data_IF_714527542920
#
_entry.id   IF_714527542920
#
_cell.length_a   1.000
_cell.length_b   1.000
_cell.length_c   1.000
_cell.angle_alpha   90.00
_cell.angle_beta   90.00
_cell.angle_gamma   90.00
#
_symmetry.space_group_name_H-M   'P 1'
#
loop_
_entity.id
_entity.type
_entity.pdbx_description
1 polymer ?
#
# COMPACT_ATOMS: atom_id res chain seq x y z
N UNK A 1 -37.69 -8.91 21.37
CA UNK A 1 -36.15 -9.18 21.57
C UNK A 1 -35.58 -9.49 20.03
N UNK A 2 -36.28 -10.29 19.69
CA UNK A 2 -35.58 -10.79 18.40
C UNK A 2 -35.30 -9.58 17.16
N UNK A 3 -35.98 -8.48 17.06
CA UNK A 3 -36.46 -7.53 15.96
C UNK A 3 -34.80 -6.61 16.09
N UNK A 4 -34.15 -6.98 16.99
CA UNK A 4 -32.62 -6.04 17.29
C UNK A 4 -31.50 -6.95 16.54
N UNK A 5 -31.46 -8.14 16.20
CA UNK A 5 -30.21 -8.56 16.02
C UNK A 5 -30.33 -8.39 14.40
N UNK A 6 -30.88 -8.28 13.42
CA UNK A 6 -30.32 -7.72 12.09
C UNK A 6 -29.33 -6.34 12.07
N UNK A 7 -30.30 -5.71 12.86
CA UNK A 7 -29.66 -4.11 12.97
C UNK A 7 -28.16 -4.14 13.43
N UNK A 8 -28.21 -4.95 14.54
CA UNK A 8 -26.78 -5.53 15.26
C UNK A 8 -25.82 -5.70 14.18
N UNK A 9 -26.40 -6.85 13.20
CA UNK A 9 -25.05 -7.40 12.67
C UNK A 9 -24.45 -5.82 11.63
N UNK A 10 -25.37 -5.50 10.84
CA UNK A 10 -24.97 -4.53 9.80
C UNK A 10 -24.27 -3.14 10.71
N UNK A 11 -24.37 -3.05 12.01
CA UNK A 11 -23.50 -2.19 12.62
C UNK A 11 -22.01 -3.11 13.09
N UNK A 12 -22.29 -4.10 13.48
CA UNK A 12 -20.85 -5.02 13.57
C UNK A 12 -20.24 -5.21 11.96
N UNK A 13 -20.84 -5.16 11.20
CA UNK A 13 -20.28 -5.23 9.52
C UNK A 13 -19.30 -4.08 9.32
N UNK A 14 -20.32 -2.33 9.93
CA UNK A 14 -19.68 -1.07 9.50
C UNK A 14 -18.11 -0.91 10.45
N UNK A 15 -18.80 -1.22 11.40
CA UNK A 15 -17.46 -1.34 12.53
C UNK A 15 -15.99 -2.15 12.15
N UNK A 16 -16.37 -3.45 11.51
CA UNK A 16 -15.33 -4.20 10.69
C UNK A 16 -14.92 -3.07 9.84
N UNK A 17 -15.54 -2.94 8.83
CA UNK A 17 -15.09 -1.36 7.64
C UNK A 17 -14.28 -0.69 8.18
N UNK A 18 -14.95 0.34 9.28
CA UNK A 18 -14.13 1.48 10.21
C UNK A 18 -13.01 0.81 10.24
N UNK A 19 -12.82 0.05 11.31
CA UNK A 19 -10.92 -0.37 11.81
C UNK A 19 -10.51 -0.91 10.63
N UNK A 20 -10.68 -1.13 9.60
CA UNK A 20 -9.82 -1.84 8.51
C UNK A 20 -9.40 0.15 8.03
N UNK A 21 -10.39 0.40 7.59
CA UNK A 21 -9.83 2.22 7.14
C UNK A 21 -8.64 2.57 7.44
N UNK A 22 -9.29 2.47 9.42
CA UNK A 22 -8.25 3.21 10.91
C UNK A 22 -6.77 2.40 10.35
N UNK A 23 -6.93 1.24 9.88
CA UNK A 23 -5.35 0.46 9.75
C UNK A 23 -4.84 1.00 8.75
N UNK A 24 -5.60 1.31 7.68
CA UNK A 24 -5.11 1.61 6.09
C UNK A 24 -4.18 2.62 6.28
N UNK A 25 -5.04 3.96 7.08
CA UNK A 25 -4.79 4.90 7.42
C UNK A 25 -3.66 5.48 8.38
N UNK A 26 -3.29 4.21 9.15
CA UNK A 26 -2.29 4.71 9.97
C UNK A 26 -1.06 3.82 9.19
N UNK A 27 -0.92 3.15 8.33
CA UNK A 27 -0.26 2.28 7.63
C UNK A 27 0.44 3.90 6.72
N UNK A 28 -0.59 4.56 5.78
CA UNK A 28 -0.01 5.58 4.84
C UNK A 28 0.67 6.43 5.86
N UNK A 29 0.18 7.05 7.15
CA UNK A 29 0.80 8.07 8.41
C UNK A 29 2.20 7.70 8.42
N UNK A 30 2.20 6.03 8.51
CA UNK A 30 3.73 5.37 9.25
C UNK A 30 4.82 5.52 8.30
N UNK A 31 3.82 5.31 6.85
CA UNK A 31 5.18 5.37 5.35
C UNK A 31 5.54 6.54 5.26
N UNK A 32 4.63 7.52 5.62
CA UNK A 32 4.90 8.98 5.23
C UNK A 32 5.93 9.49 6.17
N UNK A 33 5.65 9.04 7.55
CA UNK A 33 6.54 10.01 8.42
C UNK A 33 7.84 9.21 7.99
N UNK A 34 8.25 7.73 8.24
CA UNK A 34 9.66 6.85 7.61
C UNK A 34 10.02 7.56 6.34
N UNK A 35 9.48 8.21 5.64
CA UNK A 35 10.08 8.73 4.45
C UNK A 35 10.80 9.96 4.33
N UNK A 36 10.00 10.84 5.24
CA UNK A 36 10.14 12.04 5.27
C UNK A 36 11.37 12.01 6.59
N UNK A 37 11.40 11.31 7.37
CA UNK A 37 12.94 11.22 8.09
C UNK A 37 13.73 10.53 7.14
N UNK A 38 13.92 9.58 6.25
CA UNK A 38 15.12 9.53 5.55
C UNK A 38 15.64 10.36 4.86
N UNK A 39 14.25 11.31 4.18
CA UNK A 39 14.70 12.25 3.17
C UNK A 39 15.16 13.64 4.25
N UNK A 40 14.96 14.06 5.11
CA UNK A 40 15.81 15.07 6.37
C UNK A 40 17.18 14.10 6.58
N UNK A 41 17.49 13.14 6.90
CA UNK A 41 18.66 12.32 7.21
C UNK A 41 19.26 12.63 5.95
N UNK A 42 18.94 12.24 4.69
CA UNK A 42 19.58 12.22 3.52
C UNK A 42 20.13 13.57 3.22
N UNK A 43 19.24 14.66 3.02
CA UNK A 43 19.86 15.58 2.42
C UNK A 43 20.75 16.40 4.04
N UNK A 44 20.41 16.06 4.91
CA UNK A 44 22.18 16.27 5.95
C UNK A 44 23.04 15.47 5.55
N UNK A 45 23.29 14.67 5.27
CA UNK A 45 24.22 13.86 4.45
C UNK A 45 24.76 14.02 3.42
N UNK A 46 24.00 14.57 2.32
CA UNK A 46 24.32 15.09 1.13
C UNK A 46 25.01 16.37 1.09
N UNK A 47 23.99 17.06 2.64
CA UNK A 47 24.86 18.63 2.52
C UNK A 47 26.24 18.95 3.15
N UNK A 48 26.53 17.75 4.38
CA UNK A 48 27.73 17.04 4.88
C UNK A 48 28.79 16.95 3.98
N UNK A 49 28.67 16.11 2.69
CA UNK A 49 29.21 15.55 1.20
C UNK A 49 29.27 16.59 0.58
N UNK A 50 28.87 17.85 0.38
CA UNK A 50 29.43 18.48 -0.60
C UNK A 50 29.80 19.83 0.15
N UNK A 51 30.14 19.50 1.49
CA UNK A 51 30.90 20.63 2.72
C UNK A 51 32.36 19.68 2.43
N UNK A 52 32.70 18.94 2.13
CA UNK A 52 33.25 18.04 2.49
C UNK A 52 33.63 16.92 3.60
N UNK A 53 32.47 17.25 4.89
CA UNK A 53 32.94 16.14 5.69
C UNK A 53 31.99 14.75 5.60
N UNK A 54 32.43 13.35 5.84
CA UNK A 54 31.85 12.60 5.72
C UNK A 54 31.41 11.88 6.72
N UNK A 55 30.05 11.92 7.23
CA UNK A 55 29.62 11.28 8.65
C UNK A 55 29.28 9.98 8.08
N UNK A 56 29.75 9.53 9.04
CA UNK A 56 29.91 8.16 8.98
C UNK A 56 28.85 7.21 10.01
N UNK A 57 28.08 7.77 10.55
CA UNK A 57 27.42 7.21 11.62
C UNK A 57 25.45 7.64 10.16
N UNK A 58 25.39 8.92 10.15
CA UNK A 58 24.01 9.04 9.37
C UNK A 58 24.42 8.19 7.70
N UNK A 59 25.52 8.04 7.49
CA UNK A 59 25.68 7.05 5.93
C UNK A 59 24.95 5.66 6.08
N UNK A 60 26.00 5.09 7.41
CA UNK A 60 25.51 3.64 8.24
C UNK A 60 24.07 3.91 8.43
N UNK A 61 23.44 4.00 8.83
CA UNK A 61 21.67 4.70 9.22
C UNK A 61 20.99 4.79 7.80
N UNK A 62 21.56 5.43 7.23
CA UNK A 62 20.92 5.84 5.35
C UNK A 62 20.88 4.16 4.61
N UNK A 63 22.26 3.64 4.67
CA UNK A 63 22.38 2.52 4.45
C UNK A 63 21.74 1.66 5.08
N UNK A 64 21.21 1.24 6.09
CA UNK A 64 20.91 0.00 6.71
C UNK A 64 19.16 0.20 6.64
N UNK A 65 18.69 1.74 6.26
CA UNK A 65 17.02 1.48 6.06
C UNK A 65 16.64 1.75 4.42
N UNK A 66 17.90 2.05 3.34
CA UNK A 66 17.87 1.90 2.06
C UNK A 66 17.13 1.17 1.67
N UNK A 67 17.17 -0.69 2.04
CA UNK A 67 16.60 -1.45 1.60
C UNK A 67 14.77 -0.97 1.97
N UNK A 68 14.52 -0.95 3.29
CA UNK A 68 13.31 -0.62 3.65
C UNK A 68 12.35 0.42 2.96
N UNK A 69 12.97 1.73 2.55
CA UNK A 69 12.52 2.92 1.77
C UNK A 69 12.64 2.28 0.09
N UNK A 70 13.32 1.40 -0.32
CA UNK A 70 13.75 1.24 -1.66
C UNK A 70 12.02 0.19 -1.82
N UNK A 71 12.20 -0.70 -1.16
CA UNK A 71 10.98 -1.60 -1.49
C UNK A 71 9.59 -0.41 -0.89
N UNK A 72 9.30 0.26 -0.10
CA UNK A 72 8.35 1.55 -0.04
C UNK A 72 8.19 2.04 -1.19
N UNK A 73 8.87 2.47 -1.82
CA UNK A 73 8.99 3.60 -2.95
C UNK A 73 8.78 2.70 -4.44
N UNK A 74 8.86 1.38 -4.24
CA UNK A 74 9.03 0.54 -5.50
C UNK A 74 9.08 1.00 -6.72
N UNK A 75 7.95 1.26 -7.68
CA UNK A 75 7.91 1.74 -8.89
C UNK A 75 8.50 2.69 -9.34
N UNK A 76 8.59 3.66 -8.20
CA UNK A 76 9.01 4.78 -8.07
C UNK A 76 10.62 5.30 -8.15
N UNK A 77 11.22 4.42 -7.53
CA UNK A 77 12.49 4.44 -7.51
C UNK A 77 13.41 3.58 -8.36
N UNK A 78 12.49 2.73 -8.72
CA UNK A 78 13.57 1.91 -9.99
C UNK A 78 13.06 2.65 -11.35
N UNK A 79 14.78 2.72 -11.94
CA UNK A 79 14.24 3.13 -13.48
C UNK A 79 14.48 2.35 -14.25
N UNK A 80 13.43 2.32 -15.19
CA UNK A 80 13.74 1.42 -16.80
C UNK A 80 14.90 1.31 -17.08
N UNK A 81 15.26 2.28 -17.62
CA UNK A 81 16.80 2.32 -18.42
C UNK A 81 17.79 3.56 -17.72
N UNK A 82 18.62 3.24 -16.63
CA UNK A 82 19.68 3.92 -16.25
C UNK A 82 21.37 4.18 -17.00
N UNK A 83 21.37 5.63 -17.42
CA UNK A 83 22.92 5.66 -17.61
C UNK A 83 23.57 5.92 -16.88
N UNK A 84 24.59 5.70 -16.26
CA UNK A 84 25.26 5.93 -15.46
C UNK A 84 26.00 7.56 -16.45
N UNK A 85 26.47 8.40 -15.82
CA UNK A 85 27.41 9.92 -16.51
C UNK A 85 28.41 9.02 -17.17
N UNK A 86 28.49 9.10 -18.16
CA UNK A 86 30.16 8.97 -19.15
C UNK A 86 29.95 7.19 -19.80
N UNK A 87 29.03 6.60 -19.37
CA UNK A 87 28.90 5.26 -19.22
C UNK A 87 28.38 5.53 -20.55
N UNK A 88 28.75 4.27 -21.53
CA UNK A 88 28.34 3.55 -23.25
C UNK A 88 27.29 2.48 -22.81
N UNK A 89 27.00 2.47 -21.90
CA UNK A 89 26.17 1.29 -21.28
C UNK A 89 24.82 1.53 -20.69
N UNK A 90 23.57 0.83 -21.08
CA UNK A 90 22.20 1.13 -19.93
C UNK A 90 22.13 0.17 -18.82
N UNK A 91 21.39 -0.12 -17.33
CA UNK A 91 21.48 -0.39 -16.52
C UNK A 91 19.57 -0.69 -16.63
N UNK A 92 19.05 -1.81 -16.38
CA UNK A 92 17.98 -2.23 -16.69
C UNK A 92 17.63 -2.82 -14.83
N UNK A 93 16.27 -1.66 -14.92
CA UNK A 93 16.13 -1.79 -13.33
C UNK A 93 16.93 -1.57 -12.26
N UNK A 94 17.45 0.04 -12.31
CA UNK A 94 18.13 0.36 -11.83
C UNK A 94 17.61 0.92 -10.33
N UNK A 95 18.04 0.93 -9.14
CA UNK A 95 17.49 1.12 -7.58
C UNK A 95 18.18 2.09 -7.45
N UNK A 96 17.48 3.49 -7.25
CA UNK A 96 18.01 4.89 -7.36
C UNK A 96 18.38 5.08 -6.06
N UNK A 97 17.50 4.64 -4.57
CA UNK A 97 18.36 4.78 -3.46
C UNK A 97 19.21 3.90 -2.98
N UNK A 98 18.71 2.79 -3.63
CA UNK A 98 19.90 1.63 -2.83
C UNK A 98 20.97 1.84 -2.97
N UNK A 99 21.66 2.11 -4.67
CA UNK A 99 22.93 1.97 -5.34
C UNK A 99 22.62 3.80 -5.33
N UNK A 100 22.68 4.68 -5.38
CA UNK A 100 22.62 6.09 -5.29
C UNK A 100 23.22 6.26 -4.35
N UNK A 101 22.88 6.07 -3.08
CA UNK A 101 23.89 6.62 -1.79
C UNK A 101 25.46 5.82 -1.70
N UNK A 102 25.75 4.50 -1.86
CA UNK A 102 26.84 4.00 -2.33
C UNK A 102 27.85 4.88 -3.39
N UNK A 103 27.15 4.99 -4.77
CA UNK A 103 27.54 5.68 -5.40
C UNK A 103 28.16 7.16 -5.53
N UNK A 104 27.03 7.97 -4.93
CA UNK A 104 27.62 9.38 -4.40
C UNK A 104 28.78 9.23 -3.14
N UNK A 105 28.76 8.55 -1.94
CA UNK A 105 29.95 8.24 -1.25
C UNK A 105 31.15 7.75 -2.00
N UNK A 106 31.37 6.86 -3.06
CA UNK A 106 32.13 6.31 -4.14
C UNK A 106 32.78 7.39 -4.58
N UNK A 107 31.79 8.01 -5.41
CA UNK A 107 32.52 9.21 -6.51
C UNK A 107 32.95 10.61 -5.43
N UNK A 108 32.32 10.80 -4.17
CA UNK A 108 32.98 11.92 -3.49
C UNK A 108 34.64 11.03 -3.16
N UNK A 109 34.82 9.85 -2.62
CA UNK A 109 36.46 9.77 -2.61
C UNK A 109 36.83 9.22 -3.72
N UNK A 110 36.58 9.41 -4.80
CA UNK A 110 37.15 9.22 -5.87
C UNK A 110 37.79 10.78 -6.64
N UNK A 111 36.96 11.19 -6.86
CA UNK A 111 36.97 12.77 -7.46
C UNK A 111 36.65 13.99 -6.50
N UNK A 112 36.67 13.84 -5.16
CA UNK A 112 36.46 14.86 -3.79
C UNK A 112 37.34 15.57 -4.01
N UNK A 113 38.85 15.07 -4.16
CA UNK A 113 39.80 15.59 -3.73
C UNK A 113 40.63 16.98 -4.75
N UNK A 114 39.52 16.83 -5.99
CA UNK A 114 40.20 17.70 -7.50
C UNK A 114 38.65 18.36 -7.77
N UNK A 115 37.53 18.58 -6.98
CA UNK A 115 36.61 19.09 -7.15
C UNK A 115 35.81 18.62 -8.78
N UNK A 116 36.72 17.37 -9.22
CA UNK A 116 35.59 16.84 -10.63
C UNK A 116 35.04 16.03 -10.82
N UNK A 117 34.14 16.08 -9.80
CA UNK A 117 32.99 15.36 -9.83
C UNK A 117 31.71 15.88 -9.20
N UNK A 118 31.56 16.91 -8.81
CA UNK A 118 30.14 17.55 -8.29
C UNK A 118 29.24 17.81 -8.82
N UNK A 119 29.61 17.71 -9.79
CA UNK A 119 28.11 17.86 -11.11
C UNK A 119 27.94 16.35 -10.49
N UNK A 120 28.09 15.53 -10.62
CA UNK A 120 27.54 13.77 -11.54
C UNK A 120 27.41 13.31 -9.29
N UNK A 121 28.02 13.37 -8.56
CA UNK A 121 27.19 14.05 -7.34
C UNK A 121 26.08 14.31 -7.21
N UNK A 122 25.73 15.80 -7.87
CA UNK A 122 25.03 16.47 -7.42
C UNK A 122 23.29 15.81 -8.42
N UNK A 123 23.84 15.20 -9.47
CA UNK A 123 22.86 14.75 -9.98
C UNK A 123 22.29 12.99 -9.59
N UNK A 124 23.36 12.26 -8.97
CA UNK A 124 22.69 11.52 -7.98
C UNK A 124 22.09 11.70 -6.51
N UNK A 125 22.38 12.73 -6.18
CA UNK A 125 21.57 13.83 -4.88
C UNK A 125 20.30 14.20 -5.41
N UNK A 126 19.88 14.66 -6.43
CA UNK A 126 18.80 15.00 -6.89
C UNK A 126 18.19 13.94 -7.27
N UNK A 127 18.59 13.31 -8.02
CA UNK A 127 17.88 12.19 -8.33
C UNK A 127 17.02 11.13 -7.14
N UNK A 128 17.88 11.06 -5.89
CA UNK A 128 17.36 10.69 -4.56
C UNK A 128 16.27 11.19 -4.39
N UNK A 129 16.73 12.18 -4.05
CA UNK A 129 15.91 13.46 -3.44
C UNK A 129 14.15 13.66 -4.23
N UNK A 130 14.47 13.69 -5.58
CA UNK A 130 13.01 14.19 -6.36
C UNK A 130 12.39 12.57 -6.21
N UNK A 131 13.14 11.14 -6.21
CA UNK A 131 12.49 10.17 -6.15
C UNK A 131 11.73 10.29 -4.59
N UNK A 132 12.46 10.66 -3.47
CA UNK A 132 11.64 10.46 -1.87
C UNK A 132 10.41 11.64 -2.00
N UNK A 133 10.79 12.84 -2.99
CA UNK A 133 9.26 13.69 -2.57
C UNK A 133 8.41 13.53 -3.89
N UNK A 134 8.89 12.93 -4.84
CA UNK A 134 8.06 12.07 -5.75
C UNK A 134 6.71 10.96 -4.69
N UNK A 135 7.83 10.16 -3.90
CA UNK A 135 7.20 8.79 -3.08
C UNK A 135 5.96 9.98 -1.81
N UNK A 136 7.20 10.88 -1.18
CA UNK A 136 5.93 11.74 -0.52
C UNK A 136 4.51 12.25 -1.05
N UNK A 137 4.89 12.85 -2.19
CA UNK A 137 3.77 13.01 -2.76
C UNK A 137 2.27 12.44 -2.53
N UNK A 138 2.91 11.30 -3.33
CA UNK A 138 2.31 9.90 -3.79
C UNK A 138 1.54 9.81 -2.42
N UNK A 139 1.97 9.74 -1.15
CA UNK A 139 1.73 9.20 0.33
C UNK A 139 0.40 10.22 0.76
N UNK A 140 0.96 11.66 0.00
CA UNK A 140 -0.30 12.68 0.28
C UNK A 140 -1.39 12.58 -0.03
N UNK A 141 -1.54 12.11 -1.22
CA UNK A 141 -2.36 11.79 -2.16
C UNK A 141 -3.67 11.13 -1.70
N UNK A 142 -2.73 9.75 -1.33
CA UNK A 142 -3.11 8.68 -0.87
C UNK A 142 -3.71 8.81 0.74
N UNK A 143 -3.04 9.62 1.74
CA UNK A 143 -3.80 9.91 2.93
C UNK A 143 -5.06 10.69 2.67
N UNK A 144 -4.99 12.13 1.73
CA UNK A 144 -6.48 12.62 1.38
C UNK A 144 -7.76 11.22 1.14
N UNK A 145 -6.90 10.33 0.13
CA UNK A 145 -8.31 9.50 -0.73
C UNK A 145 -8.83 8.71 0.86
N UNK A 146 -7.75 7.96 1.62
CA UNK A 146 -8.03 7.12 2.64
C UNK A 146 -8.84 8.22 3.51
N UNK A 147 -8.48 9.28 4.07
CA UNK A 147 -9.28 9.89 4.58
C UNK A 147 -10.70 10.66 4.22
N UNK A 148 -11.14 10.66 3.20
CA UNK A 148 -12.11 11.04 2.64
C UNK A 148 -13.16 9.66 2.76
N UNK A 149 -12.17 8.20 2.52
CA UNK A 149 -13.17 7.19 2.73
C UNK A 149 -13.56 6.84 4.22
N UNK A 150 -12.93 7.52 5.43
CA UNK A 150 -13.46 7.62 6.48
C UNK A 150 -14.38 8.59 6.86
N UNK A 151 -14.86 9.33 6.16
CA UNK A 151 -16.40 10.34 6.47
C UNK A 151 -17.61 9.51 6.09
N UNK A 152 -17.35 8.50 5.49
CA UNK A 152 -18.20 7.48 4.35
C UNK A 152 -18.69 6.84 5.37
N UNK A 153 -20.10 6.18 5.99
CA UNK A 153 -20.51 4.99 6.69
C UNK A 153 -20.97 4.08 5.49
N UNK A 154 -21.42 4.09 4.09
CA UNK A 154 -21.49 3.56 3.29
C UNK A 154 -20.29 3.04 2.44
N UNK A 155 -19.10 3.46 3.24
CA UNK A 155 -17.72 2.78 2.53
C UNK A 155 -17.82 1.89 3.63
N UNK A 156 -17.87 2.56 4.90
CA UNK A 156 -17.52 1.41 5.91
C UNK A 156 -18.31 -0.12 5.84
N UNK A 157 -19.52 0.20 5.41
CA UNK A 157 -19.94 -1.27 5.30
C UNK A 157 -19.54 -1.77 3.69
N UNK A 158 -19.25 -0.94 2.81
CA UNK A 158 -18.81 -1.39 1.99
C UNK A 158 -17.46 -2.47 2.34
N UNK A 159 -16.43 -1.77 3.08
CA UNK A 159 -15.31 -2.46 3.30
C UNK A 159 -15.39 -3.79 4.74
N UNK A 160 -16.61 -3.31 5.01
CA UNK A 160 -16.62 -4.65 6.37
C UNK A 160 -17.77 -5.96 4.98
N UNK A 161 -18.44 -5.85 4.36
CA UNK A 161 -18.87 -7.07 3.89
C UNK A 161 -17.85 -7.35 2.93
N UNK A 162 -16.81 -6.32 2.22
CA UNK A 162 -15.53 -7.18 1.14
C UNK A 162 -14.62 -7.95 2.14
N UNK A 163 -14.41 -7.41 3.27
CA UNK A 163 -13.76 -8.41 4.37
C UNK A 163 -14.53 -9.42 4.76
N UNK A 164 -15.04 -9.81 5.07
CA UNK A 164 -16.40 -10.88 5.08
C UNK A 164 -16.05 -12.42 3.84
N UNK A 165 -16.34 -11.52 2.70
CA UNK A 165 -15.90 -12.34 1.45
C UNK A 165 -14.81 -12.63 1.29
N UNK A 166 -13.88 -11.99 1.45
CA UNK A 166 -12.67 -12.37 1.51
C UNK A 166 -12.16 -13.60 2.39
N UNK A 167 -12.87 -13.52 3.21
CA UNK A 167 -12.13 -14.42 4.81
C UNK A 167 -11.57 -16.10 4.33
N UNK A 168 -12.80 -16.38 3.65
CA UNK A 168 -12.65 -17.86 3.06
C UNK A 168 -11.55 -18.03 2.62
N UNK A 169 -11.18 -17.23 1.51
CA UNK A 169 -10.33 -17.07 0.38
C UNK A 169 -9.39 -17.10 1.21
N UNK A 170 -8.67 -15.92 2.02
CA UNK A 170 -7.63 -15.41 3.01
C UNK A 170 -6.84 -16.96 4.09
N UNK A 171 -8.69 -17.70 4.59
CA UNK A 171 -8.33 -19.14 5.64
C UNK A 171 -7.36 -19.61 4.55
N UNK A 172 -7.42 -20.22 3.32
CA UNK A 172 -7.15 -21.35 2.15
C UNK A 172 -5.71 -20.71 2.20
N UNK A 173 -5.71 -19.86 2.17
CA UNK A 173 -3.96 -19.15 1.86
C UNK A 173 -3.38 -19.13 3.01
N UNK A 174 -3.59 -19.17 4.70
CA UNK A 174 -2.99 -18.96 5.27
C UNK A 174 -2.90 -20.47 5.66
N UNK A 175 -3.80 -21.31 5.46
CA UNK A 175 -3.04 -22.92 5.46
C UNK A 175 -2.31 -23.39 4.74
N UNK A 176 -1.62 -22.60 4.00
CA UNK A 176 -0.55 -22.82 2.75
C UNK A 176 -0.95 -23.56 1.70
N UNK A 177 -2.35 -23.99 1.40
CA UNK A 177 -2.94 -24.73 0.52
C UNK A 177 -2.81 -23.74 -0.65
N UNK A 178 -2.61 -22.57 -1.12
CA UNK A 178 -2.62 -21.76 -2.18
C UNK A 178 -1.62 -20.87 -1.81
N UNK A 179 -0.50 -20.31 -2.90
CA UNK A 179 0.44 -19.29 -2.89
C UNK A 179 -0.28 -17.97 -2.97
N UNK A 180 1.24 -17.17 -2.61
CA UNK A 180 0.25 -15.29 -2.65
C UNK A 180 -0.23 -15.28 -3.85
N UNK A 181 0.76 -15.36 -5.08
CA UNK A 181 0.01 -14.83 -6.39
C UNK A 181 -1.32 -15.47 -6.50
N UNK A 182 -1.84 -16.79 -6.29
CA UNK A 182 -3.11 -17.24 -7.19
C UNK A 182 -4.26 -16.11 -5.50
N UNK A 183 -3.89 -16.27 -4.58
CA UNK A 183 -4.69 -15.39 -3.30
C UNK A 183 -4.82 -13.89 -4.06
N UNK A 184 -3.71 -13.32 -4.63
CA UNK A 184 -3.66 -11.83 -5.06
C UNK A 184 -4.69 -11.56 -6.35
N UNK A 185 -4.89 -12.88 -7.33
CA UNK A 185 -5.58 -12.62 -8.54
C UNK A 185 -6.68 -13.27 -8.15
N UNK A 186 -7.29 -14.07 -7.02
CA UNK A 186 -9.08 -14.48 -6.56
C UNK A 186 -8.95 -13.00 -5.90
N UNK A 187 -8.78 -12.32 -4.95
CA UNK A 187 -9.42 -11.56 -3.91
C UNK A 187 -9.66 -10.20 -4.80
N UNK A 188 -8.70 -9.76 -5.78
CA UNK A 188 -8.95 -8.61 -6.81
C UNK A 188 -9.70 -8.98 -7.84
N UNK A 189 -10.26 -10.12 -7.99
CA UNK A 189 -10.64 -10.41 -9.38
C UNK A 189 -12.15 -9.94 -9.02
N UNK A 190 -12.36 -9.01 -10.38
CA UNK A 190 -14.08 -8.45 -10.41
C UNK A 190 -14.95 -9.44 -10.36
N UNK A 191 -14.96 -10.49 -10.96
CA UNK A 191 -15.81 -11.72 -11.05
C UNK A 191 -16.65 -12.15 -9.63
N UNK A 192 -15.07 -12.63 -9.16
CA UNK A 192 -15.39 -13.04 -7.68
C UNK A 192 -15.56 -11.76 -6.65
N UNK A 193 -15.61 -10.87 -6.95
CA UNK A 193 -16.28 -9.72 -6.54
C UNK A 193 -18.16 -9.88 -6.66
N UNK A 194 -18.18 -9.54 -7.67
CA UNK A 194 -19.54 -9.33 -8.03
C UNK A 194 -20.41 -10.61 -7.88
N UNK A 195 -19.70 -12.35 -7.97
CA UNK A 195 -20.30 -13.11 -7.33
C UNK A 195 -20.98 -13.04 -5.54
N UNK A 196 -19.64 -12.55 -4.86
CA UNK A 196 -20.01 -12.08 -3.16
C UNK A 196 -21.43 -11.66 -3.40
N UNK A 197 -20.91 -10.23 -3.96
CA UNK A 197 -21.94 -9.48 -4.10
C UNK A 197 -23.38 -9.73 -4.44
N UNK A 198 -23.52 -10.61 -5.01
CA UNK A 198 -24.70 -11.10 -5.48
C UNK A 198 -25.58 -12.57 -4.26
N UNK A 199 -24.30 -13.31 -4.47
CA UNK A 199 -24.72 -13.81 -3.00
C UNK A 199 -24.93 -13.43 -1.65
N UNK A 200 -24.37 -12.11 -1.38
CA UNK A 200 -24.56 -11.07 -0.24
C UNK A 200 -26.22 -10.71 -0.36
N UNK A 201 -26.21 -10.26 -1.47
CA UNK A 201 -27.93 -9.57 -2.08
C UNK A 201 -29.09 -10.65 -1.57
N UNK A 202 -28.65 -12.10 -2.38
CA UNK A 202 -29.72 -13.10 -2.38
C UNK A 202 -30.09 -13.16 -0.39
N UNK A 203 -28.67 -13.33 0.07
CA UNK A 203 -28.83 -13.70 1.38
C UNK A 203 -29.87 -12.22 2.19
N UNK A 204 -29.68 -11.07 1.83
CA UNK A 204 -29.89 -10.53 2.95
C UNK A 204 -31.57 -10.34 2.05
N UNK A 205 -31.79 -10.38 0.82
CA UNK A 205 -33.23 -10.67 0.61
C UNK A 205 -33.94 -11.99 1.19
N UNK A 206 -33.21 -13.06 1.07
CA UNK A 206 -33.65 -14.36 1.98
C UNK A 206 -33.69 -13.94 3.23
N UNK A 207 -33.21 -13.18 4.20
CA UNK A 207 -33.07 -13.06 5.53
C UNK A 207 -34.21 -11.95 5.45
N UNK A 208 -34.93 -10.69 4.85
CA UNK A 208 -36.32 -10.36 4.85
C UNK A 208 -37.18 -10.48 4.79
N UNK A 209 -37.64 -11.62 3.91
CA UNK A 209 -38.67 -12.19 3.59
C UNK A 209 -38.96 -13.30 4.21
N UNK A 210 -37.16 -14.34 5.49
CA UNK A 210 -37.74 -14.78 6.13
C UNK A 210 -38.59 -14.31 7.35
N UNK A 211 -38.03 -12.74 7.73
CA UNK A 211 -38.85 -11.97 8.71
C UNK A 211 -39.99 -11.19 8.58
N UNK A 212 -40.02 -11.01 7.20
CA UNK A 212 -41.70 -10.49 6.97
C UNK A 212 -42.83 -11.87 6.73
N UNK A 213 -42.36 -12.73 6.37
CA UNK A 213 -43.58 -14.29 6.40
C UNK A 213 -43.48 -15.42 7.19
N UNK A 214 -42.19 -15.37 8.04
CA UNK A 214 -41.93 -16.44 8.48
C UNK A 214 -41.69 -17.72 7.74
N UNK A 215 -40.78 -18.51 8.61
CA UNK A 215 -40.28 -19.60 7.50
C UNK A 215 -41.25 -20.58 6.76
N UNK A 216 -42.67 -21.18 7.40
CA UNK A 216 -43.61 -21.96 7.12
C UNK A 216 -44.07 -21.48 5.86
N UNK A 217 -44.97 -20.04 6.19
CA UNK A 217 -45.55 -19.88 4.56
C UNK A 217 -44.58 -18.78 3.37
N UNK A 218 -43.37 -18.77 3.49
CA UNK A 218 -42.44 -18.53 2.20
C UNK A 218 -42.25 -19.92 1.70
N UNK A 219 -42.03 -20.88 2.13
CA UNK A 219 -41.98 -22.54 1.31
C UNK A 219 -43.20 -22.39 0.72
N UNK A 220 -44.21 -22.32 1.48
CA UNK A 220 -45.79 -22.27 0.63
C UNK A 220 -45.98 -21.69 -0.83
N UNK A 221 -45.32 -20.51 -0.56
CA UNK A 221 -45.18 -19.28 -2.20
C UNK A 221 -44.08 -19.78 -2.92
N UNK A 222 -43.21 -20.63 -2.41
CA UNK A 222 -42.17 -20.62 -3.54
C UNK A 222 -42.90 -22.32 -4.01
N UNK A 223 -43.35 -23.22 -3.43
CA UNK A 223 -43.99 -23.99 -3.99
C UNK A 223 -45.09 -24.00 -5.34
N UNK A 224 -46.14 -23.16 -4.57
CA UNK A 224 -46.75 -22.62 -5.67
C UNK A 224 -46.32 -21.82 -6.91
N UNK A 225 -44.84 -20.95 -7.03
CA UNK A 225 -44.42 -20.54 -7.89
C UNK A 225 -43.82 -20.85 -8.68
N UNK A 226 -43.95 -22.53 -8.65
CA UNK A 226 -42.63 -23.88 -9.07
C UNK A 226 -44.13 -24.64 -9.97
N UNK A 227 -45.40 -24.49 -9.74
CA UNK A 227 -46.10 -25.62 -10.65
C UNK A 227 -46.51 -24.19 -11.76
#
# INVERSE_FOLDING_TARGET
MSKFYPLLAVILIGLIGFIKICISLREVINKRSSAIEYLNKFREFSNDLFQGNINSELYQWLKLNSVKIQKQVSAYGISCNYKPAGANYMIKGYQIILNGISNMLTEYRQFGGLGLGTSILQDEATSIDYTLLTYIGELDSNYEAVFSEMKNPLVWLREGIQSIVVLPISLIYWSGLIQYRTYNILTNNFFIKLIAFVVTVIGLISSVITIVTGYEPFWGIVENIKK
#
